data_IF_737221560413
#
_entry.id   IF_737221560413
#
_cell.length_a   1.000
_cell.length_b   1.000
_cell.length_c   1.000
_cell.angle_alpha   90.00
_cell.angle_beta   90.00
_cell.angle_gamma   90.00
#
_symmetry.space_group_name_H-M   'P 1'
#
loop_
_entity.id
_entity.type
_entity.pdbx_description
1 polymer ?
#
# COMPACT_ATOMS: atom_id res chain seq x y z
N UNK A 1 1.37 -2.41 14.38
CA UNK A 1 1.92 -1.12 13.39
C UNK A 1 1.38 -1.71 12.10
N UNK A 2 0.15 -1.20 11.10
CA UNK A 2 -0.14 -1.24 10.45
C UNK A 2 0.25 0.33 9.20
N UNK A 3 1.05 0.40 7.94
CA UNK A 3 1.22 1.69 7.20
C UNK A 3 0.37 1.40 6.42
N UNK A 4 -0.13 2.71 5.76
CA UNK A 4 -1.20 3.37 4.89
C UNK A 4 -0.61 2.81 3.15
N UNK A 5 0.35 1.54 3.20
CA UNK A 5 0.43 0.99 2.13
C UNK A 5 -0.23 -0.53 1.86
N UNK A 6 -0.46 -0.84 3.40
CA UNK A 6 -1.40 -2.07 3.44
C UNK A 6 -2.94 -2.15 3.06
N UNK A 7 -3.37 -0.67 2.87
CA UNK A 7 -4.33 -0.45 2.53
C UNK A 7 -4.76 0.32 0.90
N UNK A 8 -3.60 0.39 0.32
CA UNK A 8 -3.64 0.58 -1.14
C UNK A 8 -4.35 0.20 -1.91
N UNK A 9 -6.02 1.69 -2.57
CA UNK A 9 -7.06 1.15 -3.12
C UNK A 9 -8.26 0.88 -2.51
N UNK A 10 -8.53 1.58 -0.93
CA UNK A 10 -9.08 1.03 -0.42
C UNK A 10 -9.54 2.65 -0.14
N UNK A 11 -9.36 3.48 -1.12
CA UNK A 11 -9.82 4.76 -0.76
C UNK A 11 -10.89 5.36 -2.22
N UNK A 12 -10.56 4.18 -3.24
CA UNK A 12 -11.40 3.59 -4.19
C UNK A 12 -12.97 3.24 -4.03
N UNK A 13 -12.91 2.60 -2.53
CA UNK A 13 -14.24 1.63 -2.02
C UNK A 13 -14.53 2.97 -0.82
N UNK A 14 -14.15 3.57 -0.97
CA UNK A 14 -14.78 4.64 0.42
C UNK A 14 -15.73 5.68 0.19
N UNK A 15 -16.47 5.12 0.77
CA UNK A 15 -18.33 6.64 0.75
C UNK A 15 -17.52 7.94 1.28
N UNK A 16 -16.89 7.97 2.56
CA UNK A 16 -16.37 9.19 3.31
C UNK A 16 -15.30 9.10 4.12
N UNK A 17 -14.43 9.96 4.46
CA UNK A 17 -13.28 9.99 4.92
C UNK A 17 -13.48 11.07 6.11
N UNK A 18 -13.78 10.78 7.39
CA UNK A 18 -13.97 11.79 8.15
C UNK A 18 -12.25 11.61 9.34
N UNK A 19 -12.15 13.07 8.84
CA UNK A 19 -10.94 13.60 9.83
C UNK A 19 -11.03 14.51 11.01
N UNK A 20 -10.31 13.62 12.28
CA UNK A 20 -10.52 14.63 13.63
C UNK A 20 -8.99 15.09 13.94
N UNK A 21 -8.84 16.22 14.16
CA UNK A 21 -7.66 16.88 14.40
C UNK A 21 -7.47 16.66 16.02
N UNK A 22 -6.38 16.59 16.42
CA UNK A 22 -5.98 16.13 18.16
C UNK A 22 -6.66 15.49 18.93
N UNK A 23 -6.90 15.80 20.50
CA UNK A 23 -7.09 14.50 21.02
C UNK A 23 -8.54 14.18 20.64
N UNK A 24 -9.04 12.91 20.32
CA UNK A 24 -10.26 11.95 19.91
C UNK A 24 -11.35 12.43 20.92
N UNK A 25 -12.19 13.45 21.16
CA UNK A 25 -13.42 13.04 21.95
C UNK A 25 -14.24 11.79 21.67
N UNK A 26 -14.01 11.11 20.58
CA UNK A 26 -14.94 10.19 20.38
C UNK A 26 -14.47 8.55 21.24
N UNK A 27 -15.50 7.90 21.80
CA UNK A 27 -15.40 6.43 22.64
C UNK A 27 -14.66 5.71 20.98
N UNK A 28 -13.10 5.84 21.23
CA UNK A 28 -12.57 4.92 20.24
C UNK A 28 -11.91 4.00 20.97
N UNK A 29 -11.83 2.74 20.81
CA UNK A 29 -11.14 1.68 21.30
C UNK A 29 -9.31 2.13 21.73
N UNK A 30 -8.39 2.98 21.01
CA UNK A 30 -7.35 3.39 21.10
C UNK A 30 -7.29 5.09 20.85
N UNK A 31 -6.74 5.77 22.11
CA UNK A 31 -6.90 7.45 22.05
C UNK A 31 -5.48 7.52 21.10
N UNK A 32 -5.80 8.56 20.56
CA UNK A 32 -5.36 9.03 19.45
C UNK A 32 -4.78 10.59 19.95
N UNK A 33 -3.38 11.08 20.19
CA UNK A 33 -2.83 11.77 20.93
C UNK A 33 -2.71 13.24 19.27
N UNK A 34 -2.54 12.67 17.77
CA UNK A 34 -2.27 13.55 16.84
C UNK A 34 -4.00 13.29 15.83
N UNK A 35 -4.56 12.88 16.09
CA UNK A 35 -5.66 12.46 15.45
C UNK A 35 -6.49 11.43 14.76
N UNK A 36 -7.38 11.39 14.66
CA UNK A 36 -8.09 9.79 14.09
C UNK A 36 -8.67 10.20 12.49
N UNK A 37 -8.52 9.54 11.48
CA UNK A 37 -8.88 8.96 10.30
C UNK A 37 -9.65 7.80 10.34
N UNK A 38 -11.32 8.26 10.18
CA UNK A 38 -12.01 7.18 10.11
C UNK A 38 -12.61 6.97 8.17
N UNK A 39 -12.90 5.61 8.10
CA UNK A 39 -12.90 5.49 6.63
C UNK A 39 -13.99 4.85 6.80
N UNK A 40 -15.29 5.37 5.85
CA UNK A 40 -16.18 4.80 6.19
C UNK A 40 -16.50 4.31 4.81
N UNK A 41 -16.90 2.83 4.56
CA UNK A 41 -17.60 2.38 3.34
C UNK A 41 -19.30 1.81 3.67
N UNK A 42 -19.96 1.86 3.22
CA UNK A 42 -21.44 1.60 3.35
C UNK A 42 -22.05 0.96 1.99
N UNK A 43 -22.10 -0.35 1.93
CA UNK A 43 -22.95 -0.97 0.45
C UNK A 43 -24.04 0.03 0.24
N UNK A 44 -25.24 0.00 1.51
CA UNK A 44 -26.67 0.56 1.16
C UNK A 44 -26.51 2.00 0.82
N UNK A 45 -25.64 3.03 1.19
CA UNK A 45 -26.05 4.10 1.05
C UNK A 45 -25.59 4.38 -0.75
N UNK A 46 -25.20 3.43 -1.48
CA UNK A 46 -25.02 3.59 -2.90
C UNK A 46 -26.15 3.40 -3.39
N UNK A 47 -26.54 3.55 -5.15
CA UNK A 47 -27.73 3.29 -6.16
C UNK A 47 -26.77 2.41 -6.72
N UNK A 48 -27.33 1.58 -7.69
CA UNK A 48 -27.11 0.68 -8.14
C UNK A 48 -26.60 1.15 -9.44
N UNK A 49 -24.97 0.56 -9.78
CA UNK A 49 -24.19 1.47 -10.90
C UNK A 49 -22.59 0.55 -10.53
N UNK A 50 -21.99 1.26 -11.80
CA UNK A 50 -20.75 0.72 -11.89
C UNK A 50 -19.35 1.61 -12.53
N UNK A 51 -18.53 2.25 -11.92
CA UNK A 51 -17.44 2.77 -12.71
C UNK A 51 -16.21 2.27 -12.67
N UNK A 52 -15.84 1.93 -14.18
CA UNK A 52 -14.58 1.68 -14.58
C UNK A 52 -13.48 3.07 -14.51
N UNK A 53 -12.62 3.17 -13.91
CA UNK A 53 -11.51 4.71 -13.81
C UNK A 53 -10.37 3.92 -14.53
N UNK A 54 -9.38 4.71 -15.44
CA UNK A 54 -8.23 4.59 -15.61
C UNK A 54 -7.41 5.73 -15.53
N UNK A 55 -5.90 5.59 -14.69
CA UNK A 55 -5.38 6.85 -14.92
C UNK A 55 -3.99 6.28 -14.83
N UNK A 56 -3.49 7.37 -15.73
CA UNK A 56 -2.00 6.89 -16.87
C UNK A 56 -0.91 7.46 -16.14
N UNK A 57 0.17 7.53 -15.79
CA UNK A 57 1.12 8.92 -15.73
C UNK A 57 2.53 8.33 -16.16
N UNK A 58 3.55 8.88 -15.83
CA UNK A 58 4.72 8.86 -15.62
C UNK A 58 5.32 7.89 -15.28
N UNK A 59 6.70 6.93 -16.29
CA UNK A 59 7.00 5.79 -15.92
C UNK A 59 6.12 4.78 -16.32
N UNK A 60 5.41 4.70 -17.08
CA UNK A 60 4.06 3.73 -17.60
C UNK A 60 3.41 3.13 -16.54
N UNK A 61 3.08 4.10 -15.87
CA UNK A 61 2.21 4.23 -14.11
C UNK A 61 0.94 4.02 -15.23
N UNK A 62 0.36 2.67 -14.81
CA UNK A 62 -0.97 2.49 -15.35
C UNK A 62 -2.05 2.18 -14.07
N UNK A 63 -3.16 2.77 -13.39
CA UNK A 63 -3.97 2.53 -12.37
C UNK A 63 -5.31 2.13 -13.08
N UNK A 64 -6.01 0.71 -13.13
CA UNK A 64 -6.96 0.21 -13.68
C UNK A 64 -7.87 0.07 -11.88
N UNK A 65 -9.00 1.01 -12.21
CA UNK A 65 -10.18 0.52 -11.12
C UNK A 65 -11.28 0.31 -11.79
N UNK A 66 -12.05 -0.84 -11.14
CA UNK A 66 -13.38 -1.38 -11.16
C UNK A 66 -14.00 -1.04 -10.01
N UNK A 67 -15.31 -0.51 -9.78
CA UNK A 67 -15.77 -0.31 -8.82
C UNK A 67 -17.69 -1.19 -9.36
N UNK A 68 -18.47 -1.61 -8.61
CA UNK A 68 -19.75 -1.83 -8.50
C UNK A 68 -20.47 -2.30 -7.36
N UNK A 69 -21.68 -1.20 -7.55
CA UNK A 69 -22.84 -1.18 -6.30
C UNK A 69 -24.11 -1.85 -7.24
N UNK A 70 -24.72 -3.03 -6.48
CA UNK A 70 -26.00 -3.26 -6.67
C UNK A 70 -27.00 -2.49 -6.31
N UNK A 71 -26.71 -1.64 -5.64
CA UNK A 71 -28.28 -0.58 -4.94
C UNK A 71 -28.27 -2.05 -3.70
N UNK A 72 -29.76 -1.27 -3.49
CA UNK A 72 -31.17 -2.25 -2.90
C UNK A 72 -31.69 -3.12 -3.43
N UNK A 73 -31.24 -4.74 -2.85
CA UNK A 73 -32.26 -5.70 -3.68
C UNK A 73 -33.35 -6.19 -2.76
N UNK A 74 -34.39 -5.80 -3.13
CA UNK A 74 -35.65 -5.88 -2.52
C UNK A 74 -35.90 -5.20 -0.87
N UNK A 75 -35.18 -3.71 -0.52
CA UNK A 75 -35.14 -3.26 0.07
C UNK A 75 -34.29 -4.03 1.29
N UNK A 76 -33.33 -4.81 1.00
CA UNK A 76 -32.91 -5.85 2.04
C UNK A 76 -31.80 -6.17 2.07
N UNK A 77 -30.94 -5.96 0.87
CA UNK A 77 -29.44 -6.47 0.82
C UNK A 77 -29.04 -5.57 -0.26
N UNK A 78 -27.87 -5.24 0.26
CA UNK A 78 -26.96 -3.95 -0.73
C UNK A 78 -25.13 -4.83 -0.85
N UNK A 79 -24.65 -4.68 -1.87
CA UNK A 79 -23.57 -5.45 -2.25
C UNK A 79 -22.78 -4.27 -2.94
N UNK A 80 -21.50 -4.18 -2.88
CA UNK A 80 -20.49 -3.24 -3.42
C UNK A 80 -18.68 -4.24 -3.46
N UNK A 81 -18.17 -3.94 -4.61
CA UNK A 81 -17.48 -4.77 -4.96
C UNK A 81 -16.28 -3.81 -5.46
N UNK A 82 -15.01 -3.79 -5.11
CA UNK A 82 -13.96 -2.99 -5.92
C UNK A 82 -13.15 -3.77 -6.15
N UNK A 83 -12.18 -3.96 -7.28
CA UNK A 83 -11.15 -4.28 -7.73
C UNK A 83 -10.06 -2.98 -8.46
N UNK A 84 -8.97 -2.86 -7.98
CA UNK A 84 -8.07 -1.68 -8.80
C UNK A 84 -6.09 -3.13 -8.39
N UNK A 85 -5.99 -2.49 -10.10
CA UNK A 85 -4.84 -2.94 -10.76
C UNK A 85 -4.10 -2.00 -10.91
N UNK A 86 -2.46 -1.69 -10.23
CA UNK A 86 -1.65 -0.66 -10.31
C UNK A 86 -0.18 -1.16 -10.97
N UNK A 87 0.61 -0.76 -11.48
CA UNK A 87 1.67 -0.91 -12.16
C UNK A 87 2.30 0.27 -12.55
N UNK A 88 3.58 0.26 -12.16
CA UNK A 88 4.71 1.29 -13.29
C UNK A 88 5.62 1.59 -12.65
N UNK A 89 7.08 2.05 -13.09
CA UNK A 89 8.29 1.72 -12.60
C UNK A 89 8.04 3.29 -12.38
N UNK A 90 8.68 3.36 -10.82
CA UNK A 90 9.16 4.51 -10.24
C UNK A 90 10.32 5.91 -10.73
N UNK A 91 10.24 7.06 -9.90
CA UNK A 91 11.39 7.93 -10.46
C UNK A 91 12.48 7.47 -10.43
N UNK A 92 13.02 6.88 -9.31
CA UNK A 92 14.12 6.32 -8.81
C UNK A 92 14.55 5.09 -9.45
N UNK A 93 15.96 4.79 -10.22
CA UNK A 93 15.92 3.82 -10.87
C UNK A 93 15.91 2.36 -9.35
N UNK A 94 15.57 1.46 -10.53
CA UNK A 94 15.12 0.34 -9.83
C UNK A 94 13.97 0.11 -8.96
N UNK A 95 13.49 1.21 -8.70
CA UNK A 95 11.86 1.31 -8.28
C UNK A 95 10.60 1.22 -9.08
N UNK A 96 10.16 0.26 -8.44
CA UNK A 96 8.82 0.10 -9.52
C UNK A 96 7.29 -0.65 -8.55
N UNK A 97 6.55 -0.32 -8.93
CA UNK A 97 5.36 -1.19 -8.27
C UNK A 97 4.48 -2.05 -9.00
N UNK A 98 4.15 -2.92 -8.36
CA UNK A 98 3.20 -3.85 -8.95
C UNK A 98 1.88 -4.72 -7.94
N UNK A 99 0.74 -4.10 -7.90
CA UNK A 99 -0.20 -4.49 -6.85
C UNK A 99 -1.87 -4.58 -7.15
N UNK A 100 -2.19 -5.23 -6.37
CA UNK A 100 -4.25 -4.93 -7.08
C UNK A 100 -4.38 -4.85 -5.18
N UNK A 101 -5.41 -4.31 -5.11
CA UNK A 101 -6.31 -3.86 -4.61
C UNK A 101 -7.84 -4.89 -4.37
N UNK A 102 -8.52 -5.02 -3.37
CA UNK A 102 -10.16 -5.73 -3.39
C UNK A 102 -10.48 -5.07 -1.87
N UNK A 103 -11.56 -5.30 -2.63
CA UNK A 103 -12.70 -4.58 -1.25
C UNK A 103 -14.03 -5.40 -1.67
N UNK A 104 -15.02 -5.67 -0.71
CA UNK A 104 -15.91 -6.12 -1.32
C UNK A 104 -17.15 -6.12 0.32
N UNK A 105 -18.09 -5.32 -0.26
CA UNK A 105 -19.05 -5.26 1.06
C UNK A 105 -20.17 -5.62 1.02
N UNK A 106 -21.09 -6.06 1.81
CA UNK A 106 -22.79 -6.34 1.72
C UNK A 106 -23.41 -5.93 3.29
N UNK A 107 -24.79 -5.30 2.99
CA UNK A 107 -25.39 -5.28 3.69
C UNK A 107 -26.70 -5.58 3.79
N UNK A 108 -27.32 -6.36 5.04
CA UNK A 108 -28.57 -7.19 4.88
C UNK A 108 -29.23 -7.10 5.98
N UNK A 109 -30.15 -6.72 5.76
CA UNK A 109 -31.44 -5.86 6.68
C UNK A 109 -32.46 -7.53 6.69
N UNK A 110 -31.96 -8.02 8.31
CA UNK A 110 -32.84 -9.69 8.04
C UNK A 110 -34.23 -9.27 8.48
N UNK A 111 -34.40 -8.26 9.16
CA UNK A 111 -36.08 -8.03 9.80
C UNK A 111 -35.43 -6.26 10.51
N UNK A 112 -36.72 -5.62 10.97
CA UNK A 112 -36.39 -4.91 11.75
C UNK A 112 -35.78 -4.43 12.69
N UNK A 113 -35.25 -5.29 13.15
CA UNK A 113 -34.06 -5.46 14.63
C UNK A 113 -32.59 -5.74 14.12
N UNK A 114 -32.62 -6.76 13.30
CA UNK A 114 -31.42 -7.68 12.81
C UNK A 114 -30.53 -6.83 11.20
N UNK A 115 -30.05 -6.37 11.37
CA UNK A 115 -29.12 -6.00 10.40
C UNK A 115 -27.36 -6.45 10.47
N UNK A 116 -26.91 -6.75 9.28
CA UNK A 116 -25.66 -7.73 9.16
C UNK A 116 -24.83 -7.27 8.05
N UNK A 117 -23.84 -6.86 8.38
CA UNK A 117 -22.79 -6.30 7.40
C UNK A 117 -21.58 -7.09 7.32
N UNK A 118 -21.35 -7.65 6.03
CA UNK A 118 -19.67 -8.59 5.94
C UNK A 118 -19.16 -7.60 4.94
N UNK A 119 -17.49 -7.45 5.10
CA UNK A 119 -16.47 -6.54 4.54
C UNK A 119 -15.57 -7.81 4.62
N UNK A 120 -14.95 -7.73 3.15
CA UNK A 120 -13.27 -8.25 2.67
C UNK A 120 -12.76 -7.26 2.26
N UNK A 121 -11.54 -6.81 2.46
CA UNK A 121 -10.90 -5.90 2.22
C UNK A 121 -9.39 -6.79 1.84
N UNK A 122 -8.45 -5.91 1.12
CA UNK A 122 -7.01 -6.41 0.97
C UNK A 122 -6.15 -6.07 -0.33
N UNK A 123 -4.80 -5.80 0.08
CA UNK A 123 -3.98 -5.56 -1.12
C UNK A 123 -2.79 -5.76 -1.25
N UNK A 124 -2.78 -7.13 -2.11
CA UNK A 124 -1.84 -7.60 -2.20
C UNK A 124 -0.05 -6.64 -2.82
N UNK A 125 0.46 -6.86 -2.83
CA UNK A 125 1.39 -5.49 -3.52
C UNK A 125 3.41 -6.33 -3.47
N UNK A 126 4.03 -5.90 -4.66
CA UNK A 126 5.31 -5.58 -4.30
C UNK A 126 5.75 -4.63 -5.00
N UNK A 127 6.78 -4.32 -4.91
CA UNK A 127 7.47 -3.24 -5.06
C UNK A 127 9.18 -3.04 -4.78
N UNK A 128 10.06 -2.20 -5.38
CA UNK A 128 11.00 -2.17 -5.34
C UNK A 128 11.39 -0.61 -4.71
N UNK A 129 12.47 -0.76 -3.80
CA UNK A 129 12.45 0.32 -2.96
C UNK A 129 13.81 0.83 -2.95
N UNK A 130 14.10 2.44 -2.85
CA UNK A 130 15.04 3.42 -2.09
C UNK A 130 15.05 3.53 -0.99
N UNK A 131 15.85 2.62 -0.10
CA UNK A 131 15.58 2.93 1.90
C UNK A 131 16.66 3.95 2.36
N UNK A 132 17.52 4.20 1.96
CA UNK A 132 18.68 4.75 2.47
C UNK A 132 18.44 6.37 2.51
N UNK A 133 18.56 6.96 3.27
CA UNK A 133 19.55 8.22 3.06
C UNK A 133 20.62 8.55 2.66
N UNK A 134 21.00 9.64 1.59
CA UNK A 134 22.33 10.20 1.19
C UNK A 134 22.65 11.31 1.61
N UNK A 135 23.80 11.87 1.07
CA UNK A 135 23.82 13.14 1.14
C UNK A 135 23.76 13.64 -0.56
N UNK A 136 23.39 15.10 -0.19
CA UNK A 136 22.35 15.24 -1.87
C UNK A 136 23.96 15.51 -2.63
N UNK A 137 25.12 16.07 -1.98
CA UNK A 137 26.34 15.93 -3.48
C UNK A 137 25.97 14.52 -4.07
N UNK A 138 25.61 13.66 -3.51
CA UNK A 138 25.77 11.92 -4.59
C UNK A 138 24.31 12.22 -5.42
N UNK A 139 22.88 12.91 -5.20
CA UNK A 139 22.69 13.04 -6.26
C UNK A 139 22.80 14.17 -7.48
N UNK A 140 23.52 15.28 -6.99
CA UNK A 140 23.85 16.84 -7.29
C UNK A 140 24.77 17.59 -6.53
N UNK A 141 25.77 17.51 -7.01
CA UNK A 141 26.88 18.88 -6.22
C UNK A 141 26.00 20.15 -6.31
N UNK A 142 26.11 20.05 -7.64
CA UNK A 142 25.72 22.07 -8.01
C UNK A 142 24.34 22.39 -6.85
N UNK A 143 23.58 21.15 -6.66
CA UNK A 143 22.00 21.31 -6.06
C UNK A 143 22.27 21.42 -4.72
N UNK A 144 23.57 20.70 -4.30
CA UNK A 144 24.06 20.66 -2.59
C UNK A 144 25.19 22.25 -2.28
N UNK A 145 25.41 22.65 -3.26
CA UNK A 145 26.12 23.86 -2.74
C UNK A 145 25.56 25.20 -3.18
N UNK A 146 24.40 24.81 -3.99
CA UNK A 146 23.15 26.07 -3.95
C UNK A 146 22.48 26.14 -2.54
N UNK A 147 22.80 25.07 -1.54
CA UNK A 147 21.50 25.25 -0.53
C UNK A 147 22.16 25.89 0.78
N UNK A 148 21.69 27.06 1.28
CA UNK A 148 22.78 27.38 2.59
C UNK A 148 22.35 26.64 3.50
N UNK A 149 24.04 26.95 4.29
CA UNK A 149 24.27 26.26 5.32
C UNK A 149 24.97 24.74 5.09
N UNK A 150 24.83 24.32 4.19
CA UNK A 150 25.82 22.88 2.97
C UNK A 150 26.77 22.90 3.89
N UNK A 151 27.41 21.84 3.82
CA UNK A 151 28.56 21.11 4.64
C UNK A 151 28.99 20.55 4.17
N UNK A 152 29.92 21.25 3.07
CA UNK A 152 30.99 20.67 1.72
C UNK A 152 31.91 19.65 2.32
N UNK A 153 32.30 19.54 3.50
CA UNK A 153 33.19 18.61 4.53
C UNK A 153 32.45 17.20 4.48
N UNK A 154 30.68 17.87 4.50
CA UNK A 154 30.44 16.22 5.09
C UNK A 154 30.27 14.84 3.90
N UNK A 155 30.67 15.87 2.71
CA UNK A 155 31.16 14.58 0.80
C UNK A 155 32.50 14.98 0.79
N UNK A 156 33.26 13.64 1.25
CA UNK A 156 34.55 13.17 1.36
C UNK A 156 34.96 12.53 0.07
N UNK A 157 35.56 13.41 -0.61
CA UNK A 157 36.61 12.66 -2.16
C UNK A 157 37.01 11.48 -1.41
N UNK A 158 37.17 10.15 -1.90
CA UNK A 158 37.63 8.95 -1.83
C UNK A 158 36.38 8.22 -0.89
N UNK A 159 35.63 8.27 -0.93
CA UNK A 159 35.03 7.61 0.08
C UNK A 159 33.58 6.67 -1.01
N UNK A 160 33.03 6.32 -0.88
CA UNK A 160 31.77 5.44 -1.52
C UNK A 160 31.27 6.28 -2.49
N UNK A 161 31.17 7.65 -2.49
CA UNK A 161 30.28 7.95 -3.43
C UNK A 161 31.77 9.03 -4.34
N UNK A 162 32.63 9.05 -5.04
CA UNK A 162 33.58 9.87 -5.24
C UNK A 162 33.03 10.87 -6.29
N UNK A 163 31.76 10.25 -7.07
CA UNK A 163 31.69 10.98 -7.84
C UNK A 163 29.77 11.27 -7.64
N UNK A 164 29.33 12.59 -8.44
CA UNK A 164 27.85 12.71 -8.13
C UNK A 164 27.10 11.16 -9.33
N UNK A 165 26.31 10.48 -8.87
CA UNK A 165 25.74 9.33 -9.05
C UNK A 165 24.55 9.74 -10.19
N UNK A 166 24.07 10.80 -9.93
CA UNK A 166 22.84 11.45 -10.16
C UNK A 166 21.22 11.78 -9.55
N UNK A 167 20.43 12.53 -10.28
CA UNK A 167 19.12 12.36 -9.71
C UNK A 167 18.06 11.01 -9.47
N UNK A 168 18.61 10.22 -10.37
CA UNK A 168 18.06 8.53 -9.97
C UNK A 168 18.50 7.88 -9.47
N UNK A 169 19.88 7.75 -8.83
CA UNK A 169 20.09 6.97 -8.23
C UNK A 169 19.64 6.14 -7.14
N UNK A 170 19.81 4.72 -7.18
CA UNK A 170 19.10 4.37 -6.28
C UNK A 170 20.58 3.06 -5.38
N UNK A 171 20.75 3.21 -4.15
CA UNK A 171 21.91 2.98 -3.82
C UNK A 171 21.73 1.10 -3.86
N UNK A 172 20.18 0.36 -3.68
CA UNK A 172 19.62 -0.66 -3.57
C UNK A 172 19.89 -1.33 -4.74
N UNK A 173 19.87 -0.66 -5.73
CA UNK A 173 20.10 -1.11 -7.66
C UNK A 173 21.29 -0.46 -8.14
N UNK A 174 22.29 -1.97 -8.77
CA UNK A 174 23.38 -1.51 -9.56
C UNK A 174 23.08 -2.38 -10.56
N UNK A 175 23.78 -2.00 -11.97
CA UNK A 175 24.08 -2.91 -13.21
C UNK A 175 24.99 -3.59 -12.76
N UNK A 176 24.27 -5.05 -13.42
CA UNK A 176 25.56 -6.04 -13.34
C UNK A 176 26.10 -6.75 -14.73
N UNK A 177 26.87 -7.40 -14.57
CA UNK A 177 27.32 -7.98 -16.41
C UNK A 177 26.69 -8.55 -17.08
N UNK A 178 26.46 -7.89 -18.17
CA UNK A 178 25.41 -8.52 -19.38
C UNK A 178 25.65 -10.27 -19.27
N UNK A 179 26.49 -11.01 -19.14
CA UNK A 179 26.74 -11.89 -18.99
C UNK A 179 26.38 -12.70 -17.95
N UNK A 180 26.05 -12.33 -16.75
CA UNK A 180 25.28 -12.38 -15.08
C UNK A 180 23.99 -13.17 -15.25
N UNK A 181 24.22 -14.59 -15.64
CA UNK A 181 22.28 -15.08 -15.31
C UNK A 181 22.04 -15.63 -14.11
N UNK A 182 22.48 -14.95 -13.13
CA UNK A 182 22.50 -15.48 -11.81
C UNK A 182 20.77 -15.64 -11.26
N UNK A 183 20.16 -16.30 -10.32
CA UNK A 183 19.24 -16.07 -9.68
C UNK A 183 18.97 -15.37 -8.45
N UNK A 184 17.98 -15.20 -7.87
CA UNK A 184 17.43 -14.86 -6.51
C UNK A 184 17.30 -15.55 -5.95
N UNK A 185 17.22 -15.83 -4.90
CA UNK A 185 17.24 -16.30 -3.68
C UNK A 185 16.32 -15.75 -2.50
N UNK A 186 14.85 -16.59 -2.47
CA UNK A 186 14.49 -15.67 -1.24
C UNK A 186 13.33 -17.11 -0.10
N UNK A 187 13.56 -16.38 0.92
CA UNK A 187 13.39 -17.52 2.16
C UNK A 187 11.97 -17.47 2.84
N UNK A 188 10.86 -18.24 2.01
CA UNK A 188 9.33 -18.18 2.48
C UNK A 188 8.49 -19.74 2.53
N UNK A 189 8.87 -20.14 3.24
CA UNK A 189 8.18 -21.63 3.56
C UNK A 189 9.37 -22.47 2.80
N UNK A 190 10.51 -22.60 3.11
CA UNK A 190 11.95 -23.12 2.27
C UNK A 190 12.45 -22.33 1.37
N UNK A 191 13.29 -22.22 0.92
CA UNK A 191 13.86 -21.78 -0.12
C UNK A 191 13.80 -21.60 -1.69
N UNK A 192 13.31 -20.48 -2.13
CA UNK A 192 13.24 -20.76 -3.48
C UNK A 192 14.25 -20.31 -4.46
N UNK A 193 14.18 -20.48 -5.47
CA UNK A 193 14.97 -19.55 -6.55
C UNK A 193 14.03 -19.05 -7.59
N UNK A 194 13.81 -17.78 -7.63
CA UNK A 194 13.27 -17.12 -9.17
C UNK A 194 14.37 -16.08 -10.05
N UNK A 195 14.01 -16.63 -10.78
CA UNK A 195 15.02 -15.28 -11.65
C UNK A 195 14.81 -13.95 -11.39
N UNK A 196 15.90 -13.15 -11.55
CA UNK A 196 15.86 -11.68 -11.52
C UNK A 196 14.94 -11.64 -12.20
N UNK A 197 13.88 -10.05 -11.73
CA UNK A 197 13.55 -9.24 -12.31
C UNK A 197 13.68 -8.19 -13.58
N UNK A 198 15.38 -7.91 -13.57
CA UNK A 198 15.76 -7.68 -15.02
C UNK A 198 16.69 -8.06 -14.40
N UNK A 199 17.85 -8.95 -16.15
CA UNK A 199 18.88 -9.70 -15.59
C UNK A 199 20.00 -9.40 -16.22
N UNK A 200 20.02 -8.06 -16.40
CA UNK A 200 21.00 -6.53 -16.36
C UNK A 200 21.10 -5.68 -14.57
N UNK A 201 19.86 -6.77 -14.09
CA UNK A 201 20.27 -5.39 -12.62
C UNK A 201 19.62 -6.19 -11.78
N UNK A 202 20.53 -5.59 -10.89
CA UNK A 202 20.32 -6.34 -9.29
C UNK A 202 19.42 -5.46 -8.29
N UNK A 203 18.35 -5.98 -8.26
CA UNK A 203 17.33 -5.03 -7.17
C UNK A 203 17.76 -5.62 -5.97
N UNK A 204 18.18 -5.36 -4.71
CA UNK A 204 18.71 -6.03 -3.75
C UNK A 204 17.52 -5.47 -2.33
N UNK A 205 16.43 -4.33 -3.14
CA UNK A 205 15.48 -4.06 -1.86
C UNK A 205 14.34 -4.31 -2.30
N UNK A 206 13.74 -5.60 -2.67
CA UNK A 206 12.03 -5.62 -3.07
C UNK A 206 11.18 -5.88 -1.84
N UNK A 207 10.26 -5.27 -1.60
CA UNK A 207 9.40 -5.83 -0.83
C UNK A 207 8.01 -6.24 -1.24
N UNK A 208 6.99 -7.20 -0.49
CA UNK A 208 5.65 -7.57 -1.13
C UNK A 208 5.04 -8.14 0.72
N UNK A 209 3.77 -7.41 0.67
CA UNK A 209 3.32 -7.97 1.16
C UNK A 209 1.53 -8.16 0.96
N UNK A 210 0.63 -8.65 2.08
CA UNK A 210 -0.67 -8.93 1.79
C UNK A 210 -0.91 -9.30 3.01
N UNK A 211 -1.78 -8.18 3.19
CA UNK A 211 -2.99 -8.17 4.75
C UNK A 211 -4.53 -8.03 4.69
N UNK A 212 -5.02 -9.13 4.32
CA UNK A 212 -6.36 -9.68 4.53
C UNK A 212 -7.73 -9.30 5.52
N UNK A 213 -7.94 -8.54 5.86
CA UNK A 213 -9.28 -8.55 6.47
C UNK A 213 -10.50 -8.91 6.48
N UNK A 214 -10.88 -9.37 7.11
CA UNK A 214 -12.85 -9.72 7.00
C UNK A 214 -12.96 -9.28 7.96
N UNK A 215 -14.37 -8.62 7.75
CA UNK A 215 -14.99 -8.70 9.23
C UNK A 215 -16.83 -8.70 8.96
N UNK A 216 -17.65 -8.95 9.93
CA UNK A 216 -19.18 -9.52 9.84
C UNK A 216 -19.03 -8.38 10.97
N UNK A 217 -20.01 -7.77 11.51
CA UNK A 217 -20.78 -6.64 11.88
C UNK A 217 -22.04 -7.53 12.23
N UNK A 218 -22.97 -7.46 13.32
CA UNK A 218 -24.37 -7.45 13.48
C UNK A 218 -24.99 -6.65 14.47
N UNK A 219 -25.56 -5.58 13.99
CA UNK A 219 -26.77 -4.59 14.94
C UNK A 219 -27.99 -5.28 15.34
N UNK A 220 -28.25 -5.50 16.30
CA UNK A 220 -29.48 -5.70 16.68
C UNK A 220 -30.20 -4.40 18.01
N UNK A 221 -31.23 -3.98 17.22
CA UNK A 221 -32.23 -3.30 18.02
C UNK A 221 -33.09 -3.68 19.02
N UNK A 222 -32.72 -3.98 20.17
CA UNK A 222 -33.76 -4.79 21.42
C UNK A 222 -34.71 -3.97 21.43
N UNK A 223 -34.66 -2.74 21.52
CA UNK A 223 -35.92 -1.36 21.43
C UNK A 223 -35.53 -0.24 21.09
N UNK A 224 -36.37 0.56 21.37
CA UNK A 224 -36.06 1.77 21.12
C UNK A 224 -35.04 2.74 21.56
N UNK A 225 -34.54 2.17 22.92
CA UNK A 225 -33.59 2.63 23.23
C UNK A 225 -32.26 1.68 23.58
N UNK A 226 -32.84 0.70 23.13
CA UNK A 226 -31.47 -0.32 23.29
C UNK A 226 -30.78 -0.98 22.11
N UNK A 227 -29.75 -0.87 21.70
CA UNK A 227 -29.15 -1.63 20.93
C UNK A 227 -27.83 -1.90 20.77
N UNK A 228 -27.65 -3.46 20.17
CA UNK A 228 -26.98 -4.28 20.41
C UNK A 228 -26.03 -4.01 19.34
N UNK A 229 -24.31 -3.84 19.43
CA UNK A 229 -23.55 -4.23 18.30
C UNK A 229 -22.43 -5.02 18.40
N UNK A 230 -22.18 -5.95 17.58
CA UNK A 230 -21.68 -7.25 17.63
C UNK A 230 -20.32 -7.11 16.60
N UNK A 231 -19.13 -7.05 16.83
CA UNK A 231 -18.10 -7.40 15.83
C UNK A 231 -17.36 -8.71 15.43
N UNK A 232 -17.30 -9.70 14.41
CA UNK A 232 -16.40 -10.46 14.50
C UNK A 232 -15.35 -9.95 13.27
N UNK A 233 -14.29 -10.19 13.36
CA UNK A 233 -13.02 -9.93 12.24
C UNK A 233 -11.87 -11.04 12.64
N UNK A 234 -11.20 -11.27 11.00
CA UNK A 234 -10.08 -11.90 11.09
C UNK A 234 -9.41 -11.05 10.65
N UNK A 235 -8.24 -11.14 10.31
CA UNK A 235 -6.81 -10.34 9.84
C UNK A 235 -5.94 -11.50 10.03
N UNK A 236 -5.29 -11.56 8.13
CA UNK A 236 -4.13 -12.57 8.41
C UNK A 236 -2.68 -11.72 7.83
N UNK A 237 -1.88 -12.25 7.38
CA UNK A 237 -0.65 -11.57 6.65
C UNK A 237 0.20 -11.88 6.63
N UNK A 238 0.46 -12.15 5.43
CA UNK A 238 2.26 -12.57 4.60
C UNK A 238 2.80 -11.38 4.16
N UNK A 239 4.03 -11.58 4.22
CA UNK A 239 5.15 -10.82 3.76
C UNK A 239 6.33 -10.61 3.39
N UNK A 240 7.31 -10.41 3.06
CA UNK A 240 9.07 -10.23 2.92
C UNK A 240 9.71 -9.43 2.26
N UNK A 241 10.09 -9.41 1.74
CA UNK A 241 11.41 -8.50 1.23
C UNK A 241 12.94 -9.17 1.08
N UNK A 242 13.66 -8.83 0.12
CA UNK A 242 15.22 -8.98 -0.39
C UNK A 242 15.76 -8.18 0.63
N UNK A 243 17.39 -8.35 0.38
CA UNK A 243 18.07 -7.63 1.04
C UNK A 243 20.00 -8.32 0.92
N UNK A 244 20.67 -7.70 0.94
CA UNK A 244 21.77 -7.58 1.06
C UNK A 244 22.36 -9.09 2.13
N UNK A 245 22.97 -9.67 2.14
CA UNK A 245 23.65 -10.60 2.92
C UNK A 245 24.74 -10.80 2.58
N UNK A 246 25.57 -10.26 3.62
CA UNK A 246 27.32 -10.60 3.88
C UNK A 246 27.55 -9.02 2.79
N UNK A 247 28.79 -8.98 2.46
CA UNK A 247 29.47 -7.49 1.41
C UNK A 247 29.16 -8.29 0.33
N UNK A 248 28.64 -7.61 -0.85
CA UNK A 248 28.33 -7.46 -2.31
C UNK A 248 29.88 -6.26 -2.48
N UNK A 249 30.84 -6.64 -3.74
CA UNK A 249 31.74 -5.87 -4.03
C UNK A 249 30.78 -5.37 -5.16
N UNK A 250 31.05 -4.24 -5.37
CA UNK A 250 30.22 -3.31 -5.99
C UNK A 250 31.29 -2.35 -7.16
#
# INVERSE_FOLDING_TARGET
>A
WVYWSNWDGVADASNSIQMQRGLSAVNLATPSIGGTMNIITDPAAHEKGGKIKQEVGEGGFLKSTLNYNSGLINDKLALSGTIVRKTGDGFIDGTWTDAWAYYFGSSYQMNDEHRFELYAIGAPQRHGQNLYKQNIATYSQELAGSIDGYNDSAYVEGEKFEHEAGRFFNQNWAPVDPSYKGQQYWYMYGARTTDRYNANMLNERENFFHKPLVNLNHFYDINDEMRLSSVLYWSGGSGGGTGTYGSVSR
#
